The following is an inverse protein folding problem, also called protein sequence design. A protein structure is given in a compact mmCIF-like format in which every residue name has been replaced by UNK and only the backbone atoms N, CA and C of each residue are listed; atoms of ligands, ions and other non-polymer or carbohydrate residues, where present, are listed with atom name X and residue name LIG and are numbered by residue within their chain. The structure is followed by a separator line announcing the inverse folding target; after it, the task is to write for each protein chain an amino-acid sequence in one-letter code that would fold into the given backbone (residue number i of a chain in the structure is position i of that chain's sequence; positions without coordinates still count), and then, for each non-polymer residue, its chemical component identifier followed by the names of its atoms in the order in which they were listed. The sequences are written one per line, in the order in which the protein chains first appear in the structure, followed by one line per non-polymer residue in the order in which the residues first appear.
data_IF_258827962147
#
_entry.id   IF_258827962147
#
_cell.length_a   1.000
_cell.length_b   1.000
_cell.length_c   1.000
_cell.angle_alpha   90.00
_cell.angle_beta   90.00
_cell.angle_gamma   90.00
#
_symmetry.space_group_name_H-M   'P 1'
#
loop_
_entity.id
_entity.type
_entity.pdbx_description
1 polymer ?
#
# COMPACT_ATOMS: atom_id res chain seq x y z
N UNK A 1 -30.51 4.47 16.21
CA UNK A 1 -29.27 4.34 16.40
C UNK A 1 -27.64 4.77 15.48
N UNK A 2 -27.58 5.31 15.25
CA UNK A 2 -26.33 5.48 14.51
C UNK A 2 -25.35 5.57 14.96
N UNK A 3 -24.62 4.52 14.44
CA UNK A 3 -23.38 3.98 14.94
C UNK A 3 -22.03 4.98 14.83
N UNK A 4 -21.84 5.65 15.39
CA UNK A 4 -20.41 6.50 15.46
C UNK A 4 -19.63 5.63 15.22
N UNK A 5 -18.90 5.59 14.24
CA UNK A 5 -17.61 5.46 13.22
C UNK A 5 -16.62 6.54 12.96
N UNK A 6 -15.55 6.26 13.84
CA UNK A 6 -13.91 7.57 13.77
C UNK A 6 -13.78 7.98 12.21
N UNK A 7 -13.16 8.79 12.56
CA UNK A 7 -13.57 9.18 10.76
C UNK A 7 -11.76 9.01 10.24
N UNK A 8 -12.13 7.11 9.54
CA UNK A 8 -11.63 6.44 8.47
C UNK A 8 -12.06 7.05 7.13
N UNK A 9 -11.26 7.28 6.22
CA UNK A 9 -11.16 7.69 4.67
C UNK A 9 -12.55 7.11 4.23
N UNK A 10 -13.77 8.08 3.49
CA UNK A 10 -14.88 7.35 2.69
C UNK A 10 -14.68 6.85 1.58
N UNK A 11 -14.20 5.21 1.92
CA UNK A 11 -14.26 4.17 0.78
C UNK A 11 -15.03 3.92 -0.14
N UNK A 12 -15.05 3.84 -1.26
CA UNK A 12 -16.62 3.05 -2.15
C UNK A 12 -16.73 2.38 -1.22
N UNK A 13 -18.19 1.63 -1.88
CA UNK A 13 -18.82 0.06 -1.34
C UNK A 13 -17.98 -1.41 -1.78
N UNK A 14 -17.42 -0.82 -2.98
CA UNK A 14 -16.57 -2.07 -3.30
C UNK A 14 -14.84 -2.03 -2.66
N UNK A 15 -14.61 -1.43 -1.79
CA UNK A 15 -13.73 -1.31 -1.44
C UNK A 15 -13.31 -1.20 0.28
N UNK A 16 -12.31 -1.95 0.87
CA UNK A 16 -12.37 -2.67 2.76
C UNK A 16 -11.82 -1.23 3.19
N UNK A 17 -12.23 -0.55 4.10
CA UNK A 17 -11.52 0.07 4.78
C UNK A 17 -10.35 -0.25 5.55
N UNK A 18 -9.52 -0.01 5.54
CA UNK A 18 -7.80 -0.46 6.80
C UNK A 18 -6.75 0.70 7.03
N UNK A 19 -6.80 0.79 8.07
CA UNK A 19 -5.25 1.74 8.33
C UNK A 19 -5.47 3.03 7.41
N UNK A 20 -6.45 3.69 7.53
CA UNK A 20 -6.75 5.03 6.47
C UNK A 20 -6.63 4.85 5.55
N UNK A 21 -6.41 3.50 4.75
CA UNK A 21 -6.53 2.83 3.37
C UNK A 21 -7.98 2.36 2.92
N UNK A 22 -7.90 2.56 1.56
CA UNK A 22 -8.98 1.81 0.74
C UNK A 22 -8.33 0.65 0.10
N UNK A 23 -9.06 -1.02 0.36
CA UNK A 23 -8.35 -2.00 -0.41
C UNK A 23 -9.49 -2.42 -1.26
N UNK A 24 -9.25 -2.97 -2.51
CA UNK A 24 -9.90 -3.34 -3.71
C UNK A 24 -9.34 -4.80 -3.88
N UNK A 25 -10.34 -6.01 -3.91
CA UNK A 25 -9.60 -7.34 -4.30
C UNK A 25 -10.46 -7.84 -5.33
N UNK A 26 -9.28 -8.03 -6.77
CA UNK A 26 -9.50 -7.81 -7.69
C UNK A 26 -9.30 -8.92 -8.29
N UNK A 27 -9.96 -10.09 -8.11
CA UNK A 27 -9.74 -11.35 -8.72
C UNK A 27 -9.74 -12.04 -10.14
N UNK A 28 -9.43 -10.96 -10.86
CA UNK A 28 -9.11 -11.10 -12.32
C UNK A 28 -7.58 -10.94 -12.87
N UNK A 29 -6.98 -12.23 -13.16
CA UNK A 29 -6.08 -12.92 -13.98
C UNK A 29 -5.62 -12.06 -14.83
N UNK A 30 -4.24 -11.23 -14.60
CA UNK A 30 -3.18 -10.49 -15.39
C UNK A 30 -2.57 -10.38 -15.30
N UNK A 31 -1.18 -9.69 -16.28
CA UNK A 31 0.44 -9.76 -15.45
C UNK A 31 0.10 -8.70 -14.71
N UNK A 32 1.53 -8.79 -13.99
CA UNK A 32 1.58 -7.70 -12.59
C UNK A 32 1.46 -6.26 -13.42
N UNK A 33 2.48 -5.62 -14.48
CA UNK A 33 2.43 -4.61 -15.08
C UNK A 33 1.01 -4.23 -15.58
N UNK A 34 0.07 -4.56 -15.75
CA UNK A 34 -1.58 -4.46 -16.12
C UNK A 34 -2.69 -4.77 -15.03
N UNK A 35 -2.03 -5.72 -13.73
CA UNK A 35 -2.90 -5.24 -12.19
C UNK A 35 -2.61 -4.01 -11.79
N UNK A 36 -1.19 -3.44 -11.75
CA UNK A 36 -0.68 -2.26 -11.74
C UNK A 36 -1.27 -1.12 -12.16
N UNK A 37 -1.31 -1.25 -13.46
CA UNK A 37 -1.89 -0.14 -14.13
C UNK A 37 -3.73 -0.23 -14.13
N UNK A 38 -3.86 -1.60 -13.75
CA UNK A 38 -5.45 -1.09 -13.25
C UNK A 38 -6.20 -0.35 -11.84
N UNK A 39 -4.90 -0.57 -11.31
CA UNK A 39 -5.15 0.15 -9.79
C UNK A 39 -5.01 1.79 -10.00
N UNK A 40 -3.92 1.90 -10.44
CA UNK A 40 -3.51 3.01 -11.20
C UNK A 40 -4.39 4.03 -11.61
N UNK A 41 -5.42 3.42 -13.00
CA UNK A 41 -6.39 4.39 -13.28
C UNK A 41 -7.66 4.24 -12.21
N UNK A 42 -7.82 3.21 -11.05
CA UNK A 42 -8.34 3.96 -10.13
C UNK A 42 -8.22 4.68 -8.91
N UNK A 43 -6.99 5.14 -9.26
CA UNK A 43 -6.36 6.60 -8.07
C UNK A 43 -5.43 5.87 -7.30
N UNK A 44 -5.23 4.38 -7.43
CA UNK A 44 -4.71 3.45 -6.40
C UNK A 44 -3.30 2.95 -6.91
N UNK A 45 -2.79 1.94 -5.83
CA UNK A 45 -1.63 1.18 -6.64
C UNK A 45 -1.80 -0.29 -6.16
N UNK A 46 -1.28 -1.21 -6.67
CA UNK A 46 -0.85 -2.87 -5.68
C UNK A 46 -0.90 -2.52 -4.57
N UNK A 47 -1.89 -3.14 -3.79
CA UNK A 47 -1.37 -3.34 -2.11
C UNK A 47 0.18 -3.24 -1.93
N UNK A 48 0.73 -2.67 -0.91
CA UNK A 48 2.15 -3.10 -0.43
C UNK A 48 1.24 -3.42 1.54
N UNK A 49 2.54 -4.65 1.50
CA UNK A 49 2.80 -4.94 3.11
C UNK A 49 3.72 -4.67 4.11
N UNK A 50 2.99 -3.25 4.65
CA UNK A 50 3.57 -2.72 5.34
C UNK A 50 4.11 -2.70 6.87
N UNK A 51 3.58 -3.51 7.30
CA UNK A 51 3.38 -4.42 8.46
C UNK A 51 2.56 -5.58 8.69
N UNK A 52 2.39 -6.23 9.66
CA UNK A 52 1.94 -7.91 9.82
C UNK A 52 0.34 -7.21 9.81
N UNK A 53 -0.07 -6.24 10.61
CA UNK A 53 -1.70 -5.88 10.61
C UNK A 53 -2.07 -6.20 8.66
N UNK A 54 -1.35 -5.01 8.36
CA UNK A 54 -1.78 -5.44 6.83
C UNK A 54 -1.70 -6.26 6.67
N UNK A 55 -0.79 -7.27 6.17
CA UNK A 55 -0.39 -9.17 6.02
C UNK A 55 -1.96 -9.57 6.81
N UNK A 56 -2.44 -9.67 7.85
CA UNK A 56 -3.54 -10.01 8.46
C UNK A 56 -4.73 -10.11 7.65
N UNK A 57 -4.99 -8.61 7.46
CA UNK A 57 -6.05 -8.08 6.85
C UNK A 57 -5.93 -8.34 5.57
N UNK A 58 -5.22 -8.51 4.83
CA UNK A 58 -4.65 -8.97 3.17
C UNK A 58 -5.36 -10.53 3.55
N UNK A 59 -4.76 -11.18 4.06
CA UNK A 59 -5.01 -12.84 4.06
C UNK A 59 -6.12 -13.47 4.65
N UNK A 60 -7.18 -12.66 5.48
CA UNK A 60 -8.72 -12.67 5.36
C UNK A 60 -9.22 -12.52 4.76
N UNK A 61 -9.38 -11.46 3.49
CA UNK A 61 -10.02 -11.19 2.69
C UNK A 61 -9.45 -11.86 0.83
N UNK A 62 -8.22 -12.23 1.19
CA UNK A 62 -7.88 -12.91 -0.35
C UNK A 62 -7.71 -14.16 -0.23
N UNK A 63 -8.30 -15.09 -1.45
CA UNK A 63 -8.99 -16.31 -1.43
C UNK A 63 -7.72 -16.79 -1.88
N UNK A 64 -7.36 -18.39 -1.20
CA UNK A 64 -6.49 -19.12 -0.57
C UNK A 64 -6.02 -19.80 -2.38
N UNK A 65 -7.22 -19.90 -3.00
CA UNK A 65 -6.82 -20.71 -4.26
C UNK A 65 -6.64 -20.02 -5.23
N UNK A 66 -6.23 -18.92 -5.32
CA UNK A 66 -5.68 -17.66 -5.97
C UNK A 66 -4.21 -17.05 -5.83
N UNK A 67 -3.03 -16.81 -6.84
CA UNK A 67 -2.15 -16.06 -6.49
C UNK A 67 -2.63 -14.41 -6.97
N UNK A 68 -1.93 -14.15 -5.95
CA UNK A 68 -2.41 -12.22 -5.69
C UNK A 68 -1.60 -11.39 -6.32
N UNK A 69 -1.68 -11.02 -7.56
CA UNK A 69 -0.64 -9.22 -7.10
C UNK A 69 -0.76 -8.40 -5.91
N UNK A 70 0.91 -8.31 -5.25
CA UNK A 70 1.18 -7.17 -4.66
C UNK A 70 2.11 -6.15 -5.23
N UNK A 71 1.92 -5.34 -4.46
CA UNK A 71 3.12 -3.90 -5.01
C UNK A 71 4.46 -4.44 -4.59
N UNK A 72 5.12 -4.01 -5.58
CA UNK A 72 6.85 -4.50 -5.61
C UNK A 72 6.87 -2.60 -4.91
N UNK A 73 7.37 -2.74 -3.25
CA UNK A 73 7.77 -0.91 -2.71
C UNK A 73 9.77 -1.44 -2.83
N UNK A 74 10.11 -0.14 -3.29
CA UNK A 74 11.87 -0.45 -3.45
C UNK A 74 12.13 -0.92 -2.35
N UNK A 75 12.68 -2.07 -1.92
CA UNK A 75 13.34 -2.63 -0.18
C UNK A 75 13.99 -0.75 0.26
N UNK A 76 13.37 -0.47 1.31
CA UNK A 76 14.14 0.73 1.88
C UNK A 76 15.40 0.12 2.27
N UNK A 77 16.28 0.70 1.17
CA UNK A 77 17.84 0.62 1.85
C UNK A 77 18.39 0.90 2.80
N UNK A 78 17.22 1.66 3.82
CA UNK A 78 17.85 2.37 4.98
C UNK A 78 17.25 2.24 6.06
N UNK A 79 16.93 0.88 6.86
CA UNK A 79 17.14 0.71 8.41
C UNK A 79 18.47 1.03 8.67
N UNK A 80 19.49 1.64 8.68
CA UNK A 80 20.60 2.89 9.18
C UNK A 80 21.35 3.45 8.23
N UNK A 81 21.09 4.72 8.25
CA UNK A 81 21.72 6.27 8.00
C UNK A 81 21.08 7.17 8.06
N UNK A 82 20.55 7.87 9.43
CA UNK A 82 21.46 9.02 9.76
C UNK A 82 21.35 9.71 8.53
N UNK A 83 20.80 10.89 8.63
CA UNK A 83 21.23 11.83 7.49
C UNK A 83 22.68 12.76 7.99
N UNK A 84 23.49 11.68 7.19
CA UNK A 84 24.96 11.95 6.99
C UNK A 84 24.93 13.56 6.18
N UNK A 85 24.74 14.15 6.84
CA UNK A 85 25.03 15.64 6.11
C UNK A 85 26.46 15.65 5.92
N UNK A 86 26.57 15.58 4.83
CA UNK A 86 28.08 15.47 3.79
C UNK A 86 27.94 15.72 2.93
N UNK A 87 27.40 17.16 2.99
CA UNK A 87 28.32 18.21 1.89
C UNK A 87 29.13 18.98 2.62
N UNK A 88 30.06 18.88 2.94
CA UNK A 88 31.27 20.17 3.64
C UNK A 88 31.50 20.91 2.04
N UNK A 89 30.92 22.25 1.99
CA UNK A 89 31.13 22.77 1.02
C UNK A 89 31.40 24.16 1.39
N UNK A 90 32.64 24.34 1.65
CA UNK A 90 33.56 25.96 1.80
C UNK A 90 32.77 27.04 1.45
N UNK A 91 32.85 27.57 1.72
CA UNK A 91 32.90 28.86 1.16
C UNK A 91 33.76 30.24 1.78
N UNK A 92 35.28 30.48 0.97
CA UNK A 92 36.00 31.21 0.84
C UNK A 92 35.37 32.83 1.04
N UNK A 93 36.18 33.57 2.15
CA UNK A 93 37.16 34.01 2.33
C UNK A 93 37.77 33.92 3.71
#
# INVERSE_FOLDING_TARGET
MAAEQGGGPLCPEYQKSFDASCYEFVSLQRSFLSAQGWCERGGGHLAFILNDEIQQFLQRHLKPEQDWWLGLAPARQNLTLELTVAEGRTPVP
#
